data_IF_025620967885
#
_entry.id   IF_025620967885
#
_cell.length_a   1.000
_cell.length_b   1.000
_cell.length_c   1.000
_cell.angle_alpha   90.00
_cell.angle_beta   90.00
_cell.angle_gamma   90.00
#
_symmetry.space_group_name_H-M   'P 1'
#
loop_
_entity.id
_entity.type
_entity.pdbx_description
1 polymer ?
#
# COMPACT_ATOMS: atom_id res chain seq x y z
N UNK A 1 7.33 -6.00 -4.35
CA UNK A 1 7.61 -5.79 -3.22
C UNK A 1 6.96 -6.76 -2.04
N UNK A 2 7.56 -6.85 -0.66
CA UNK A 2 6.81 -8.03 0.05
C UNK A 2 6.57 -6.83 1.55
N UNK A 3 6.35 -5.92 1.51
CA UNK A 3 6.08 -5.02 2.58
C UNK A 3 5.07 -4.75 3.48
N UNK A 4 4.00 -5.52 2.14
CA UNK A 4 2.63 -5.40 3.12
C UNK A 4 2.41 -6.68 3.80
N UNK A 5 2.84 -7.56 3.63
CA UNK A 5 3.27 -8.88 4.43
C UNK A 5 3.17 -9.05 6.04
N UNK A 6 3.66 -8.24 6.79
CA UNK A 6 4.00 -7.52 8.10
C UNK A 6 2.45 -7.03 8.57
N UNK A 7 2.09 -5.83 7.58
CA UNK A 7 0.93 -5.24 8.61
C UNK A 7 -0.52 -6.13 7.83
N UNK A 8 -0.65 -6.48 7.21
CA UNK A 8 -1.78 -7.46 6.53
C UNK A 8 -1.70 -8.98 7.55
N UNK A 9 -0.82 -9.16 7.93
CA UNK A 9 -1.11 -10.42 8.91
C UNK A 9 -1.46 -9.76 10.37
N UNK A 10 -0.94 -8.81 10.22
CA UNK A 10 -1.55 -8.16 11.96
C UNK A 10 -3.45 -7.87 11.78
N UNK A 11 -3.10 -7.23 10.72
CA UNK A 11 -4.77 -6.62 10.38
C UNK A 11 -5.76 -7.61 10.41
N UNK A 12 -4.94 -8.93 9.80
CA UNK A 12 -6.14 -10.05 9.73
C UNK A 12 -6.23 -11.04 11.08
N UNK A 13 -5.25 -10.88 11.72
CA UNK A 13 -5.34 -11.23 13.11
C UNK A 13 -6.46 -10.22 13.99
N UNK A 14 -6.42 -9.57 13.97
CA UNK A 14 -7.50 -8.07 13.97
C UNK A 14 -9.02 -8.51 14.07
N UNK A 15 -9.15 -9.06 12.86
CA UNK A 15 -10.42 -9.51 12.20
C UNK A 15 -10.91 -8.41 11.35
N UNK A 16 -9.96 -7.44 11.07
CA UNK A 16 -10.44 -6.49 10.05
C UNK A 16 -10.51 -7.29 8.56
N UNK A 17 -11.91 -6.75 7.93
CA UNK A 17 -11.59 -7.03 5.88
C UNK A 17 -10.63 -6.51 5.85
N UNK A 18 -10.11 -7.23 4.84
CA UNK A 18 -8.76 -6.41 4.34
C UNK A 18 -8.95 -6.71 2.62
N UNK A 19 -8.48 -5.58 1.38
CA UNK A 19 -8.29 -5.89 0.71
C UNK A 19 -6.91 -5.41 0.17
N UNK A 20 -6.03 -6.64 -0.32
CA UNK A 20 -4.51 -6.00 -1.34
C UNK A 20 -4.75 -5.17 -2.45
N UNK A 21 -3.85 -4.21 -2.16
CA UNK A 21 -3.77 -3.22 -3.55
C UNK A 21 -3.27 -3.79 -4.60
N UNK A 22 -3.05 -3.12 -5.43
CA UNK A 22 -2.25 -3.55 -6.62
C UNK A 22 -0.88 -4.01 -6.50
N UNK A 23 -0.71 -5.24 -7.03
CA UNK A 23 0.89 -6.08 -6.88
C UNK A 23 0.94 -6.68 -7.61
N UNK A 24 2.78 -7.41 -8.44
CA UNK A 24 2.82 -7.27 -9.49
C UNK A 24 3.02 -8.96 -9.25
N UNK A 25 2.71 -10.06 -9.99
CA UNK A 25 2.61 -11.36 -9.80
C UNK A 25 3.62 -12.45 -8.97
N UNK A 26 4.60 -11.77 -9.26
CA UNK A 26 5.90 -11.92 -8.53
C UNK A 26 6.76 -11.53 -6.88
N UNK A 27 5.66 -11.05 -6.77
CA UNK A 27 5.67 -9.98 -5.45
C UNK A 27 5.10 -10.80 -4.25
N UNK A 28 5.92 -10.86 -2.98
CA UNK A 28 5.60 -11.76 -2.03
C UNK A 28 4.20 -11.10 -1.28
N UNK A 29 3.64 -10.07 -1.50
CA UNK A 29 2.73 -9.84 -1.00
C UNK A 29 0.95 -10.21 -1.77
N UNK A 30 1.97 -10.69 -2.97
CA UNK A 30 0.52 -11.43 -3.98
C UNK A 30 0.24 -12.90 -3.85
N UNK A 31 1.58 -13.39 -3.30
CA UNK A 31 1.60 -14.69 -2.62
C UNK A 31 1.12 -14.97 -1.58
N UNK A 32 1.43 -13.80 -0.54
CA UNK A 32 0.71 -14.05 1.06
C UNK A 32 -1.04 -13.55 0.71
N UNK A 33 -1.23 -12.49 -0.21
CA UNK A 33 -2.93 -12.53 0.28
C UNK A 33 -3.25 -13.73 -0.61
N UNK A 34 -3.29 -13.97 -2.02
CA UNK A 34 -3.74 -15.24 -2.22
C UNK A 34 -3.62 -17.06 -1.49
N UNK A 35 -2.37 -16.99 -0.26
CA UNK A 35 -2.48 -17.92 0.61
C UNK A 35 -3.42 -17.76 1.56
N UNK A 36 -3.99 -16.61 1.66
CA UNK A 36 -5.27 -15.95 2.98
C UNK A 36 -6.23 -16.08 2.00
N UNK A 37 -6.90 -16.03 0.90
CA UNK A 37 -8.09 -16.14 0.06
C UNK A 37 -7.83 -14.19 0.29
N UNK A 38 -7.53 -13.60 0.60
CA UNK A 38 -7.68 -11.91 0.19
C UNK A 38 -8.08 -11.86 -1.16
N UNK A 39 -8.99 -10.62 -0.99
CA UNK A 39 -8.92 -9.83 -2.40
C UNK A 39 -7.39 -9.03 -2.70
N UNK A 40 -7.71 -9.20 -4.21
CA UNK A 40 -6.48 -8.20 -4.62
C UNK A 40 -6.14 -8.20 -6.26
N UNK A 41 -5.84 -7.12 -6.65
CA UNK A 41 -5.77 -6.37 -8.02
C UNK A 41 -4.16 -6.93 -8.64
N UNK A 42 -4.18 -8.20 -9.25
CA UNK A 42 -2.84 -8.55 -9.84
C UNK A 42 -2.49 -8.25 -11.38
N UNK A 43 -1.22 -7.68 -11.26
CA UNK A 43 -0.60 -7.35 -12.79
C UNK A 43 0.37 -8.43 -13.36
N UNK A 44 0.86 -8.50 -14.11
CA UNK A 44 2.09 -9.34 -14.95
C UNK A 44 3.18 -8.83 -14.45
N UNK A 45 4.08 -9.62 -14.11
CA UNK A 45 5.61 -8.90 -13.60
C UNK A 45 5.98 -8.24 -14.44
N UNK A 46 6.61 -7.33 -13.89
CA UNK A 46 7.19 -6.12 -14.99
C UNK A 46 6.68 -5.29 -15.68
N UNK A 47 5.23 -5.19 -15.73
CA UNK A 47 3.88 -4.00 -16.31
C UNK A 47 3.66 -3.18 -15.78
N UNK A 48 3.42 -1.88 -16.45
CA UNK A 48 2.75 -0.54 -16.00
C UNK A 48 1.04 -1.05 -15.04
N UNK A 49 0.31 -0.91 -14.27
CA UNK A 49 -0.87 -0.65 -13.65
C UNK A 49 -1.39 0.03 -14.78
N UNK A 50 -2.23 -0.80 -15.81
CA UNK A 50 -3.09 -0.02 -16.83
C UNK A 50 -4.41 0.52 -15.73
N UNK A 51 -4.89 1.30 -16.89
CA UNK A 51 -6.23 2.02 -16.29
C UNK A 51 -7.42 0.84 -16.26
N UNK A 52 -7.87 -0.05 -16.43
CA UNK A 52 -9.04 -1.35 -16.05
C UNK A 52 -8.76 -1.32 -14.16
N UNK A 53 -7.04 -1.54 -14.56
CA UNK A 53 -6.80 -1.90 -13.28
C UNK A 53 -6.36 -0.29 -11.64
N UNK A 54 -6.25 0.38 -12.85
CA UNK A 54 -6.22 1.58 -11.79
C UNK A 54 -7.93 1.93 -11.37
N UNK A 55 -8.49 1.83 -11.86
CA UNK A 55 -10.13 1.99 -12.04
C UNK A 55 -10.42 1.37 -10.67
N UNK A 56 -10.39 0.17 -11.25
CA UNK A 56 -10.72 -0.90 -10.17
C UNK A 56 -10.00 -0.82 -8.28
N UNK A 57 -8.56 -0.06 -8.60
CA UNK A 57 -7.83 -0.08 -7.14
C UNK A 57 -7.90 1.17 -6.91
N UNK A 58 -8.72 2.27 -7.11
CA UNK A 58 -9.55 3.62 -6.52
C UNK A 58 -10.93 3.08 -5.97
N UNK A 59 -11.21 1.74 -6.79
CA UNK A 59 -12.85 2.03 -6.02
C UNK A 59 -12.65 1.19 -4.73
N UNK A 60 -11.27 0.44 -4.35
CA UNK A 60 -11.21 -0.76 -3.54
C UNK A 60 -10.59 0.26 -2.56
N UNK A 61 -9.91 1.44 -2.88
CA UNK A 61 -9.74 2.79 -2.04
C UNK A 61 -10.08 3.56 -1.37
N UNK A 62 -11.68 3.94 -1.84
CA UNK A 62 -12.68 4.78 -1.90
C UNK A 62 -13.31 3.85 -0.84
N UNK A 63 -13.61 2.77 -0.81
CA UNK A 63 -14.74 1.67 -0.46
C UNK A 63 -13.55 1.77 1.04
N UNK A 64 -12.24 1.53 1.56
CA UNK A 64 -11.56 0.93 2.37
C UNK A 64 -12.05 2.43 3.67
N UNK A 65 -12.10 1.71 4.62
CA UNK A 65 -11.97 2.92 5.54
C UNK A 65 -10.67 3.34 6.64
N UNK A 66 -9.49 2.92 6.24
CA UNK A 66 -8.39 3.14 6.45
C UNK A 66 -7.41 2.68 5.35
N UNK A 67 -6.72 2.74 4.67
CA UNK A 67 -5.71 2.61 3.54
C UNK A 67 -4.37 2.96 4.08
N UNK A 68 -3.55 1.81 4.13
CA UNK A 68 -2.14 1.67 4.51
C UNK A 68 -1.07 1.88 3.09
N UNK A 69 -0.56 2.87 2.61
CA UNK A 69 1.23 2.82 1.80
C UNK A 69 2.09 2.29 2.67
N UNK A 70 2.41 1.15 2.32
CA UNK A 70 3.92 0.48 3.09
C UNK A 70 5.10 1.39 2.20
N UNK A 71 5.96 0.82 2.73
CA UNK A 71 7.73 1.62 2.48
C UNK A 71 8.04 0.30 1.36
N UNK A 72 7.83 0.83 0.20
CA UNK A 72 8.26 0.22 -0.70
C UNK A 72 9.29 1.02 -2.38
N UNK A 73 9.75 0.08 -2.79
CA UNK A 73 10.41 1.43 -3.89
C UNK A 73 9.88 1.94 -5.45
N UNK A 74 9.20 2.97 -5.40
CA UNK A 74 8.68 3.49 -6.85
C UNK A 74 9.30 3.37 -8.23
N UNK A 75 8.85 2.85 -9.23
CA UNK A 75 9.44 3.04 -10.70
C UNK A 75 7.60 3.00 -11.57
N UNK A 76 8.29 2.73 -12.28
CA UNK A 76 7.46 3.18 -14.15
C UNK A 76 6.37 2.07 -13.61
N UNK A 77 6.52 0.81 -13.27
CA UNK A 77 5.98 -0.42 -13.22
C UNK A 77 4.82 -0.15 -11.59
N UNK A 78 5.18 0.88 -10.86
CA UNK A 78 4.09 0.63 -9.71
C UNK A 78 4.04 2.14 -9.58
N UNK A 79 4.04 3.20 -10.40
CA UNK A 79 3.67 4.71 -10.09
C UNK A 79 3.08 5.12 -9.69
N UNK A 80 1.70 3.96 -10.78
CA UNK A 80 0.07 4.20 -9.92
C UNK A 80 -0.16 4.43 -9.13
N UNK A 81 0.08 3.72 -8.15
CA UNK A 81 -0.06 2.99 -6.54
C UNK A 81 -0.25 4.56 -5.66
N UNK A 82 0.86 5.54 -5.86
CA UNK A 82 0.95 6.85 -5.79
C UNK A 82 -0.52 7.83 -5.70
N UNK A 83 -1.27 7.57 -7.54
CA UNK A 83 -2.19 8.26 -7.66
C UNK A 83 -3.13 7.22 -7.00
N UNK A 84 -3.19 6.12 -6.65
CA UNK A 84 -4.19 5.41 -5.85
C UNK A 84 -4.51 5.75 -4.73
N UNK A 85 -2.89 5.68 -4.09
CA UNK A 85 -2.99 6.11 -2.72
C UNK A 85 -3.81 8.18 -2.05
N UNK A 86 -3.56 8.36 -3.13
CA UNK A 86 -4.27 9.79 -3.13
C UNK A 86 -5.64 10.15 -3.50
N UNK A 87 -6.48 8.68 -3.72
CA UNK A 87 -7.74 8.72 -3.38
C UNK A 87 -8.17 8.33 -2.28
N UNK A 88 -7.66 8.18 -1.25
CA UNK A 88 -8.21 7.72 -0.10
C UNK A 88 -9.15 8.26 1.02
N UNK A 89 -9.77 8.12 1.60
CA UNK A 89 -10.78 8.94 2.68
C UNK A 89 -9.85 9.12 3.41
N UNK A 90 -8.91 8.02 4.25
CA UNK A 90 -7.66 8.04 5.08
C UNK A 90 -6.58 6.97 4.70
N UNK A 91 -5.81 7.89 5.09
CA UNK A 91 -4.47 7.32 4.82
C UNK A 91 -3.28 7.21 5.59
N UNK A 92 -2.67 5.82 6.32
CA UNK A 92 -1.46 6.28 6.33
C UNK A 92 -0.05 5.66 6.24
N UNK A 93 0.94 5.87 5.89
CA UNK A 93 1.90 5.96 5.09
C UNK A 93 2.86 5.65 6.42
N UNK A 94 3.52 4.59 6.29
CA UNK A 94 4.42 3.55 6.89
C UNK A 94 5.83 4.26 6.24
N UNK A 95 6.57 4.33 7.40
CA UNK A 95 8.15 4.70 7.10
C UNK A 95 8.72 3.66 7.02
N UNK A 96 10.34 3.73 6.80
CA UNK A 96 11.23 3.14 6.10
C UNK A 96 12.10 2.55 7.53
N UNK A 97 11.84 2.67 8.64
CA UNK A 97 12.22 2.11 9.80
C UNK A 97 11.89 0.95 10.42
N UNK A 98 10.57 0.39 9.86
CA UNK A 98 10.23 -1.05 9.93
C UNK A 98 11.47 -1.99 9.11
N UNK A 99 12.54 -1.67 8.37
CA UNK A 99 13.20 -2.12 7.92
C UNK A 99 13.18 -3.36 7.19
N UNK A 100 11.29 -3.68 6.69
CA UNK A 100 11.34 -4.24 5.46
C UNK A 100 11.70 -4.06 3.79
N UNK A 101 11.37 -2.33 3.80
CA UNK A 101 11.95 -1.87 2.30
C UNK A 101 12.49 -0.54 3.22
N UNK A 102 13.43 -0.06 1.39
CA UNK A 102 13.76 1.05 1.83
C UNK A 102 12.82 1.67 0.28
N UNK A 103 12.22 3.12 0.45
CA UNK A 103 11.54 3.92 -0.26
C UNK A 103 12.34 3.96 -1.04
N UNK A 104 12.36 4.13 -2.07
CA UNK A 104 13.63 4.83 -3.40
C UNK A 104 12.87 5.00 -4.49
N UNK A 105 13.09 5.66 -5.73
CA UNK A 105 12.35 6.38 -6.99
C UNK A 105 13.39 6.14 -7.83
N UNK A 106 12.80 5.10 -8.58
CA UNK A 106 13.38 5.02 -9.77
C UNK A 106 12.49 5.56 -11.71
N UNK A 107 13.31 5.60 -12.37
CA UNK A 107 13.05 6.25 -13.71
C UNK A 107 12.61 7.60 -13.78
N UNK A 108 11.58 8.45 -13.34
CA UNK A 108 11.30 9.66 -13.34
C UNK A 108 11.07 9.83 -11.60
N UNK A 109 12.13 9.88 -11.30
CA UNK A 109 12.23 9.83 -9.89
C UNK A 109 11.82 11.38 -9.12
N UNK A 110 12.33 12.41 -10.11
CA UNK A 110 11.76 13.75 -9.21
C UNK A 110 10.28 13.67 -9.26
N UNK A 111 9.44 13.30 -10.47
CA UNK A 111 8.07 13.25 -10.05
C UNK A 111 7.47 12.50 -8.90
N UNK A 112 7.93 11.21 -9.74
CA UNK A 112 7.34 10.34 -7.70
C UNK A 112 7.57 10.89 -7.18
N UNK A 113 8.64 11.24 -6.58
CA UNK A 113 8.95 11.83 -5.01
C UNK A 113 8.44 12.99 -4.46
N UNK A 114 7.98 14.01 -5.93
CA UNK A 114 7.02 15.23 -5.89
C UNK A 114 5.80 14.75 -5.66
N UNK A 115 5.23 13.42 -6.62
CA UNK A 115 4.07 12.62 -6.01
C UNK A 115 4.17 12.24 -4.70
N UNK A 116 5.08 11.70 -3.60
CA UNK A 116 5.19 11.07 -2.30
C UNK A 116 4.92 12.61 -1.47
N UNK A 117 6.45 13.40 -1.91
CA UNK A 117 5.89 13.90 -0.98
C UNK A 117 4.51 14.93 -0.67
N UNK A 118 3.74 15.58 -1.85
CA UNK A 118 2.75 15.63 -1.75
C UNK A 118 1.46 14.75 -0.32
N UNK A 119 1.65 13.46 -0.50
CA UNK A 119 0.80 12.46 0.17
C UNK A 119 1.71 12.63 1.75
N UNK A 120 2.76 13.14 2.23
CA UNK A 120 3.55 12.90 3.19
C UNK A 120 3.76 14.11 3.64
N UNK A 121 3.16 15.01 2.95
CA UNK A 121 2.96 16.59 3.81
C UNK A 121 1.21 16.19 4.30
N UNK A 122 0.69 16.06 3.53
CA UNK A 122 -0.54 15.52 3.77
C UNK A 122 -0.98 14.86 5.26
N UNK A 123 -0.65 13.95 5.23
CA UNK A 123 -1.45 12.31 5.65
C UNK A 123 0.00 12.13 6.69
N UNK A 124 1.19 12.63 6.87
CA UNK A 124 2.50 12.28 7.52
C UNK A 124 2.60 11.49 7.55
N UNK A 125 3.83 10.49 8.11
CA UNK A 125 4.19 9.07 8.21
C UNK A 125 4.37 8.47 9.70
N UNK A 126 4.23 7.38 10.03
CA UNK A 126 4.12 6.46 10.95
C UNK A 126 4.84 5.55 11.01
N UNK A 127 5.41 4.74 12.30
CA UNK A 127 6.22 3.54 12.17
C UNK A 127 4.88 2.65 12.12
N UNK A 128 5.50 1.52 11.90
CA UNK A 128 4.94 0.25 11.90
C UNK A 128 4.11 -0.30 12.94
N UNK A 129 5.00 0.12 14.36
CA UNK A 129 4.23 -0.03 15.76
C UNK A 129 2.66 1.47 15.89
N UNK A 130 3.32 2.56 15.37
CA UNK A 130 2.24 4.12 15.22
C UNK A 130 1.31 3.25 14.68
N UNK A 131 1.18 2.67 13.61
CA UNK A 131 -0.10 2.48 12.51
C UNK A 131 -0.56 0.87 13.38
N UNK A 132 -0.11 -0.05 13.83
CA UNK A 132 -0.73 -1.13 14.79
C UNK A 132 -1.45 -0.24 15.93
N UNK A 133 -0.87 0.42 16.73
CA UNK A 133 -1.38 1.43 17.41
C UNK A 133 -2.59 2.01 16.99
N UNK A 134 -2.95 3.16 16.20
CA UNK A 134 -3.73 3.77 15.45
C UNK A 134 -4.64 2.60 15.23
N UNK A 135 -4.82 1.35 14.58
CA UNK A 135 -5.75 0.71 14.27
C UNK A 135 -6.31 -0.16 15.58
N UNK A 136 -5.49 -0.42 16.66
CA UNK A 136 -5.77 -1.17 17.90
C UNK A 136 -7.12 -0.06 18.82
N UNK A 137 -6.93 1.04 18.90
CA UNK A 137 -7.12 2.27 19.42
C UNK A 137 -8.19 2.54 18.55
N UNK A 138 -8.68 2.28 17.57
CA UNK A 138 -9.71 2.73 16.32
C UNK A 138 -10.85 1.35 16.48
N UNK A 139 -9.85 0.13 16.73
CA UNK A 139 -10.78 -1.08 17.30
C UNK A 139 -11.47 -1.30 18.52
N UNK A 140 -11.02 -0.25 19.63
CA UNK A 140 -11.15 -0.25 21.05
C UNK A 140 -10.70 -1.00 21.33
N UNK A 141 -9.77 -1.23 21.55
CA UNK A 141 -8.49 -2.65 21.93
C UNK A 141 -7.62 -2.26 22.56
#
# INVERSE_FOLDING_TARGET
AGSAVGITRFLHRRGCTITGGVSHELDSDTKFWSALGIEFLQVPAFSEIGTDTLTRAVDLVREADLTILCAFPFGHGNAANLDIAEQAQELLILDENAGLCRRAFFGDASELERKFRRLEKTWGMVSYEGACDYVSDRLGH
#
